data_IF_774495833712
#
_entry.id   IF_774495833712
#
_cell.length_a   1.000
_cell.length_b   1.000
_cell.length_c   1.000
_cell.angle_alpha   90.00
_cell.angle_beta   90.00
_cell.angle_gamma   90.00
#
_symmetry.space_group_name_H-M   'P 1'
#
loop_
_entity.id
_entity.type
_entity.pdbx_description
1 polymer ?
#
# COMPACT_ATOMS: atom_id res chain seq x y z
N UNK A 1 -69.32 -25.22 -27.08
CA UNK A 1 -70.63 -24.19 -26.53
C UNK A 1 -69.54 -24.21 -25.18
N UNK A 2 -68.46 -22.79 -25.08
CA UNK A 2 -68.09 -21.84 -25.12
C UNK A 2 -66.77 -21.35 -25.60
N UNK A 3 -66.24 -20.89 -26.17
CA UNK A 3 -64.53 -20.20 -26.34
C UNK A 3 -64.96 -18.43 -25.31
N UNK A 4 -63.82 -18.78 -24.46
CA UNK A 4 -63.20 -17.30 -24.17
C UNK A 4 -61.94 -17.73 -23.96
N UNK A 5 -61.50 -16.36 -24.24
CA UNK A 5 -59.72 -16.12 -24.73
C UNK A 5 -59.58 -14.84 -23.84
N UNK A 6 -58.23 -15.09 -23.10
CA UNK A 6 -57.55 -14.03 -22.58
C UNK A 6 -55.93 -14.09 -22.52
N UNK A 7 -55.17 -13.58 -23.11
CA UNK A 7 -53.95 -13.38 -23.37
C UNK A 7 -53.63 -12.32 -21.91
N UNK A 8 -52.32 -13.38 -21.09
CA UNK A 8 -51.67 -12.73 -20.16
C UNK A 8 -50.42 -12.72 -20.60
N UNK A 9 -49.81 -11.64 -20.91
CA UNK A 9 -48.44 -11.06 -21.12
C UNK A 9 -47.63 -11.43 -20.23
N UNK A 10 -46.79 -12.75 -19.63
CA UNK A 10 -46.29 -12.03 -18.63
C UNK A 10 -44.82 -11.93 -18.83
N UNK A 11 -44.74 -10.25 -18.38
CA UNK A 11 -43.44 -8.96 -18.54
C UNK A 11 -42.54 -10.11 -17.15
N UNK A 12 -41.24 -10.73 -17.92
CA UNK A 12 -40.21 -10.80 -16.58
C UNK A 12 -39.60 -9.88 -16.10
N UNK A 13 -40.07 -8.93 -15.75
CA UNK A 13 -39.45 -7.67 -15.55
C UNK A 13 -39.50 -7.30 -13.75
N UNK A 14 -39.86 -8.47 -13.12
CA UNK A 14 -40.43 -7.99 -11.53
C UNK A 14 -40.11 -8.90 -10.54
N UNK A 15 -38.60 -9.54 -11.14
CA UNK A 15 -37.58 -10.14 -9.76
C UNK A 15 -36.27 -9.51 -9.60
N UNK A 16 -35.53 -8.66 -10.48
CA UNK A 16 -34.00 -7.92 -10.27
C UNK A 16 -34.51 -7.55 -8.56
N UNK A 17 -33.96 -7.91 -7.53
CA UNK A 17 -34.19 -7.55 -6.42
C UNK A 17 -32.89 -6.93 -6.58
N UNK A 18 -32.28 -5.77 -6.39
CA UNK A 18 -31.03 -5.54 -6.08
C UNK A 18 -30.37 -5.60 -4.37
N UNK A 19 -29.40 -6.48 -4.64
CA UNK A 19 -28.91 -6.75 -3.15
C UNK A 19 -27.79 -5.71 -3.24
N UNK A 20 -28.72 -4.12 -2.29
CA UNK A 20 -27.59 -2.96 -2.52
C UNK A 20 -27.40 -3.22 -0.67
N UNK A 21 -25.93 -3.65 -1.28
CA UNK A 21 -25.14 -4.16 -0.15
C UNK A 21 -24.63 -2.54 -0.03
N UNK A 22 -24.40 -2.07 1.39
CA UNK A 22 -23.89 -0.65 1.86
C UNK A 22 -22.93 -0.81 2.10
N UNK A 23 -21.57 -0.52 2.06
CA UNK A 23 -20.73 -0.65 2.42
C UNK A 23 -19.97 0.91 3.47
N UNK A 24 -19.34 1.06 4.26
CA UNK A 24 -18.81 1.81 5.17
C UNK A 24 -17.35 2.80 4.35
N UNK A 25 -17.26 4.01 4.49
CA UNK A 25 -15.56 4.14 4.44
C UNK A 25 -14.74 4.77 5.51
N UNK A 26 -14.02 4.10 6.08
CA UNK A 26 -12.62 4.24 4.87
C UNK A 26 -12.84 2.34 4.20
N UNK A 27 -12.42 2.22 2.86
CA UNK A 27 -12.36 0.85 2.21
C UNK A 27 -11.67 -0.17 2.89
N UNK A 28 -10.67 1.08 3.35
CA UNK A 28 -9.55 0.01 4.33
C UNK A 28 -8.93 0.86 5.28
N UNK A 29 -8.81 0.41 6.47
CA UNK A 29 -8.60 1.85 7.56
C UNK A 29 -6.66 1.40 8.35
N UNK A 30 -6.25 1.25 6.51
CA UNK A 30 -4.48 1.18 6.85
C UNK A 30 -3.63 2.17 5.94
N UNK A 31 -2.55 2.40 6.72
CA UNK A 31 -1.35 3.77 5.75
C UNK A 31 -1.37 2.85 3.90
N UNK A 32 -2.28 3.04 3.48
CA UNK A 32 -2.12 3.11 1.99
C UNK A 32 -2.23 3.95 1.32
N UNK A 33 -0.96 5.14 1.06
CA UNK A 33 -1.24 6.51 0.05
C UNK A 33 -0.55 5.77 -1.23
N UNK A 34 -1.25 6.87 -1.89
CA UNK A 34 -0.40 6.91 -3.48
C UNK A 34 -1.06 6.53 -4.34
N UNK A 35 -2.17 5.99 -4.68
CA UNK A 35 -2.90 4.48 -5.43
C UNK A 35 -2.96 4.39 -6.58
N UNK A 36 -3.06 3.40 -7.42
CA UNK A 36 -2.55 3.57 -8.90
C UNK A 36 -4.07 2.46 -10.00
N UNK A 37 -4.23 2.43 -11.00
CA UNK A 37 -5.84 2.30 -10.96
C UNK A 37 -6.76 1.07 -11.89
N UNK A 38 -6.58 0.76 -13.04
CA UNK A 38 -7.24 -0.03 -13.68
C UNK A 38 -7.82 -1.33 -13.52
N UNK A 39 -7.57 -2.15 -14.26
CA UNK A 39 -8.42 -3.66 -13.63
C UNK A 39 -8.31 -4.81 -15.23
N UNK A 40 -7.70 -5.73 -14.49
CA UNK A 40 -7.47 -6.98 -15.37
C UNK A 40 -8.81 -8.02 -15.41
N UNK A 41 -9.64 -8.07 -16.78
CA UNK A 41 -10.63 -8.87 -16.53
C UNK A 41 -11.37 -8.47 -15.45
N UNK A 42 -11.91 -9.59 -14.62
CA UNK A 42 -12.38 -9.02 -13.69
C UNK A 42 -11.93 -9.40 -12.36
N UNK A 43 -10.89 -9.17 -12.36
CA UNK A 43 -9.76 -8.71 -10.88
C UNK A 43 -8.97 -7.38 -10.77
N UNK A 44 -9.43 -6.42 -9.94
CA UNK A 44 -8.36 -4.83 -9.51
C UNK A 44 -7.13 -5.46 -9.00
N UNK A 45 -5.85 -4.73 -8.87
CA UNK A 45 -4.59 -4.77 -8.16
C UNK A 45 -3.89 -3.55 -7.59
N UNK A 46 -4.57 -3.03 -6.45
CA UNK A 46 -4.14 -1.50 -5.80
C UNK A 46 -2.47 -1.70 -5.96
N UNK A 47 -1.82 -0.74 -6.26
CA UNK A 47 -0.68 -0.25 -6.02
C UNK A 47 -0.57 0.93 -4.88
N UNK A 48 0.98 0.90 -3.93
CA UNK A 48 0.31 1.82 -3.12
C UNK A 48 2.04 2.54 -3.11
N UNK A 49 2.47 3.38 -2.05
CA UNK A 49 3.72 3.48 -1.93
C UNK A 49 4.07 3.49 -0.93
N UNK A 50 5.53 3.03 -0.34
CA UNK A 50 6.00 2.99 0.67
C UNK A 50 7.22 3.50 1.10
N UNK A 51 7.68 4.80 0.47
CA UNK A 51 8.84 5.39 1.05
C UNK A 51 10.14 4.50 0.83
N UNK A 52 10.61 4.11 2.02
CA UNK A 52 11.88 3.39 2.53
C UNK A 52 11.43 1.72 3.13
N UNK A 53 10.19 1.96 3.30
CA UNK A 53 10.08 0.35 3.37
C UNK A 53 10.45 -1.08 2.50
N UNK A 54 10.28 -2.14 2.88
CA UNK A 54 11.23 -3.29 2.04
C UNK A 54 10.53 -4.42 2.16
N UNK A 55 9.77 -5.28 1.83
CA UNK A 55 9.50 -5.26 0.11
C UNK A 55 8.47 -3.93 0.11
N UNK A 56 8.70 -3.04 -0.71
CA UNK A 56 7.97 -1.33 -0.95
C UNK A 56 7.37 -2.28 -2.17
N UNK A 57 6.55 -0.98 -2.45
CA UNK A 57 5.42 -1.05 -3.33
C UNK A 57 4.63 -1.83 -3.60
N UNK A 58 3.51 -2.42 -2.27
CA UNK A 58 2.35 -3.42 -2.12
C UNK A 58 1.49 -3.76 -3.03
N UNK A 59 1.15 -4.37 -4.03
CA UNK A 59 0.20 -4.99 -4.78
C UNK A 59 -1.17 -5.19 -3.74
N UNK A 60 -1.94 -4.49 -3.82
CA UNK A 60 -3.35 -5.43 -2.88
C UNK A 60 -3.98 -6.12 -4.07
N UNK A 61 -5.54 -6.48 -3.89
CA UNK A 61 -6.44 -6.77 -4.63
C UNK A 61 -7.42 -5.41 -5.19
N UNK A 62 -6.50 -4.43 -5.70
CA UNK A 62 -7.95 -3.38 -5.85
C UNK A 62 -7.04 -1.95 -6.85
N UNK A 63 -7.08 -2.54 -8.38
CA UNK A 63 -6.93 -2.08 -9.50
C UNK A 63 -5.04 -1.30 -9.48
N UNK A 64 -4.12 -1.07 -10.59
CA UNK A 64 -3.05 -1.20 -11.56
C UNK A 64 -2.74 -2.66 -12.30
N UNK A 65 -1.65 -2.16 -13.14
CA UNK A 65 -0.44 -2.90 -13.94
C UNK A 65 0.02 -3.95 -14.64
N UNK A 66 -0.62 -4.31 -15.69
CA UNK A 66 -0.88 -5.37 -16.61
C UNK A 66 -0.77 -5.24 -18.20
N UNK A 67 -0.19 -5.78 -18.83
CA UNK A 67 0.01 -5.79 -20.62
C UNK A 67 -0.35 -7.29 -20.93
N UNK A 68 -1.42 -7.60 -21.30
CA UNK A 68 -2.43 -9.07 -21.57
C UNK A 68 -1.65 -9.07 -22.49
N UNK A 69 -0.71 -9.03 -23.95
CA UNK A 69 -0.55 -9.34 -25.39
C UNK A 69 0.83 -10.37 -24.93
N UNK A 70 1.56 -10.02 -23.53
CA UNK A 70 2.68 -10.93 -23.37
C UNK A 70 2.40 -11.42 -21.85
N UNK A 71 1.43 -11.51 -20.88
CA UNK A 71 0.99 -11.99 -19.37
C UNK A 71 1.83 -11.47 -18.63
N UNK A 72 2.35 -9.93 -18.51
CA UNK A 72 3.28 -9.48 -17.87
C UNK A 72 2.60 -8.10 -17.09
N UNK A 73 3.06 -7.86 -16.02
CA UNK A 73 3.04 -6.99 -15.44
C UNK A 73 4.10 -6.18 -15.21
N UNK A 74 4.01 -4.33 -15.05
CA UNK A 74 4.69 -3.89 -15.70
C UNK A 74 5.17 -2.81 -14.02
N UNK A 75 5.60 -2.45 -13.48
CA UNK A 75 6.05 -1.62 -12.13
C UNK A 75 6.97 -0.45 -12.65
N UNK A 76 6.45 0.45 -12.45
CA UNK A 76 7.50 1.64 -12.80
C UNK A 76 7.32 2.93 -11.35
N UNK A 77 8.72 3.15 -10.95
CA UNK A 77 8.87 4.64 -10.12
C UNK A 77 9.63 5.17 -9.73
N UNK A 78 9.98 6.36 -9.60
CA UNK A 78 10.78 7.33 -9.82
C UNK A 78 11.64 6.93 -8.05
N UNK A 79 13.09 6.92 -7.90
CA UNK A 79 12.91 6.89 -6.01
C UNK A 79 14.25 8.02 -6.03
N UNK A 80 13.59 8.54 -4.77
CA UNK A 80 14.35 10.20 -4.12
C UNK A 80 14.80 11.18 -5.09
N UNK A 81 14.24 11.50 -6.50
CA UNK A 81 14.23 12.03 -7.64
C UNK A 81 15.23 11.60 -8.50
N UNK A 82 15.59 10.75 -8.49
CA UNK A 82 16.96 10.33 -9.39
C UNK A 82 16.16 9.46 -10.66
N UNK A 83 16.67 8.34 -10.71
CA UNK A 83 16.20 7.21 -11.31
C UNK A 83 14.79 6.74 -11.16
N UNK A 84 14.43 6.08 -12.03
CA UNK A 84 13.29 5.01 -12.30
C UNK A 84 13.56 4.23 -12.30
N UNK A 85 12.61 2.95 -11.58
CA UNK A 85 12.95 1.44 -11.35
C UNK A 85 12.27 0.29 -12.11
N UNK A 86 12.61 -0.02 -13.31
CA UNK A 86 11.35 -0.62 -13.72
C UNK A 86 11.62 -2.13 -13.35
N UNK A 87 10.36 -2.77 -13.07
CA UNK A 87 10.37 -4.17 -12.73
C UNK A 87 9.11 -4.84 -13.10
N UNK A 88 9.42 -6.28 -13.55
CA UNK A 88 8.27 -6.84 -14.29
C UNK A 88 8.37 -8.28 -13.60
N UNK A 89 6.73 -9.14 -13.92
CA UNK A 89 6.22 -10.18 -13.25
C UNK A 89 5.47 -10.78 -14.55
N UNK A 90 6.09 -12.27 -15.23
CA UNK A 90 5.44 -12.32 -16.20
C UNK A 90 5.29 -13.81 -16.39
N UNK A 91 4.40 -14.68 -17.23
CA UNK A 91 4.14 -15.80 -16.87
C UNK A 91 3.11 -15.92 -15.57
N UNK A 92 2.22 -15.16 -14.99
CA UNK A 92 1.09 -15.21 -14.14
C UNK A 92 -0.12 -15.92 -14.10
N UNK A 93 0.11 -16.25 -15.86
CA UNK A 93 -1.21 -16.93 -16.25
C UNK A 93 -2.67 -16.00 -15.76
N UNK A 94 -2.39 -14.43 -16.03
CA UNK A 94 -3.74 -13.42 -15.26
C UNK A 94 -4.80 -13.89 -16.17
N UNK A 95 -4.71 -13.58 -17.59
CA UNK A 95 -5.87 -13.55 -18.57
C UNK A 95 -6.03 -15.04 -18.67
N UNK A 96 -5.41 -16.01 -18.41
CA UNK A 96 -5.99 -17.74 -18.60
C UNK A 96 -7.09 -17.69 -17.21
N UNK A 97 -6.55 -16.74 -16.23
CA UNK A 97 -7.26 -17.18 -14.62
C UNK A 97 -8.36 -15.90 -14.52
N UNK A 98 -8.58 -15.57 -15.22
CA UNK A 98 -9.84 -13.83 -15.76
C UNK A 98 -9.27 -13.37 -14.68
N UNK A 99 -8.28 -13.06 -14.71
CA UNK A 99 -7.41 -11.94 -14.00
C UNK A 99 -6.18 -12.11 -12.89
N UNK A 100 -6.98 -13.18 -11.96
CA UNK A 100 -6.48 -13.95 -10.87
C UNK A 100 -4.61 -14.16 -11.03
N UNK A 101 -4.14 -13.62 -10.59
CA UNK A 101 -2.72 -13.86 -9.83
C UNK A 101 -2.72 -14.72 -8.65
N UNK A 102 -1.89 -15.79 -7.91
CA UNK A 102 -1.65 -16.17 -6.77
C UNK A 102 -0.58 -15.95 -6.07
N UNK A 103 1.08 -16.37 -7.65
CA UNK A 103 2.24 -16.56 -6.52
C UNK A 103 3.21 -15.52 -7.66
N UNK A 104 3.32 -14.49 -7.17
CA UNK A 104 4.16 -13.47 -8.15
C UNK A 104 6.04 -13.86 -7.91
N UNK A 105 6.33 -13.43 -8.96
CA UNK A 105 7.88 -13.14 -9.48
C UNK A 105 8.31 -11.95 -10.27
N UNK A 106 8.87 -10.88 -9.15
CA UNK A 106 8.73 -9.93 -9.26
C UNK A 106 10.16 -10.17 -10.24
N UNK A 107 11.00 -9.70 -10.85
CA UNK A 107 12.22 -9.08 -11.47
C UNK A 107 12.63 -7.92 -11.64
N UNK A 108 13.75 -7.13 -10.97
CA UNK A 108 14.08 -5.88 -11.75
C UNK A 108 14.76 -6.04 -13.36
N UNK A 109 14.07 -4.87 -13.89
CA UNK A 109 13.93 -5.13 -15.34
C UNK A 109 15.42 -4.38 -16.01
N UNK A 110 15.19 -2.52 -15.71
CA UNK A 110 15.80 -1.87 -15.93
C UNK A 110 15.93 -0.71 -15.04
N UNK A 111 17.16 0.28 -14.91
CA UNK A 111 16.91 1.53 -15.03
C UNK A 111 16.82 2.38 -15.64
N UNK A 112 15.90 3.23 -15.48
CA UNK A 112 15.74 4.51 -16.51
C UNK A 112 16.33 5.74 -15.81
N UNK A 113 17.13 6.23 -16.54
CA UNK A 113 17.99 7.83 -16.07
C UNK A 113 16.94 8.32 -15.90
N UNK A 114 15.83 9.28 -16.03
CA UNK A 114 15.25 10.02 -15.36
C UNK A 114 14.29 9.80 -14.61
N UNK A 115 14.15 10.17 -13.34
CA UNK A 115 12.51 10.31 -12.42
C UNK A 115 11.19 10.78 -13.32
N UNK A 116 10.75 9.79 -13.55
CA UNK A 116 9.13 10.50 -13.45
C UNK A 116 8.80 10.42 -12.47
N UNK A 117 8.29 11.47 -11.62
CA UNK A 117 7.82 11.63 -10.95
C UNK A 117 6.48 11.67 -10.77
N UNK A 118 5.99 11.43 -9.90
CA UNK A 118 4.31 11.00 -9.67
C UNK A 118 3.40 10.65 -10.86
N UNK A 119 3.83 9.25 -11.39
CA UNK A 119 3.27 8.56 -12.86
C UNK A 119 2.33 7.79 -12.83
N UNK A 120 1.71 7.72 -13.44
CA UNK A 120 0.89 6.62 -13.84
C UNK A 120 1.53 5.80 -15.20
N UNK A 121 1.16 4.94 -15.45
CA UNK A 121 1.86 3.87 -16.37
C UNK A 121 0.45 3.36 -17.62
N UNK A 122 -0.11 4.00 -18.35
CA UNK A 122 -0.91 3.64 -19.26
C UNK A 122 -0.56 2.82 -20.50
N UNK A 123 -0.84 1.73 -20.39
CA UNK A 123 -0.57 0.96 -21.58
C UNK A 123 -1.65 0.74 -22.51
N UNK A 124 -2.06 0.98 -23.63
CA UNK A 124 -2.94 1.32 -25.12
C UNK A 124 -2.97 0.04 -25.02
N UNK A 125 -4.23 -0.08 -26.03
CA UNK A 125 -4.39 -1.44 -26.90
C UNK A 125 -4.12 -1.91 -27.85
N UNK A 126 -2.80 -1.23 -28.59
CA UNK A 126 -2.23 -1.73 -29.26
C UNK A 126 -0.58 -1.97 -28.33
N UNK A 127 -0.96 -1.79 -27.39
CA UNK A 127 0.27 -2.73 -26.89
C UNK A 127 1.36 -1.96 -26.33
N UNK A 128 1.34 -0.71 -26.81
CA UNK A 128 2.37 0.66 -26.67
C UNK A 128 2.50 1.11 -25.14
N UNK A 129 3.56 1.44 -24.48
CA UNK A 129 3.24 1.57 -23.20
C UNK A 129 3.39 3.39 -23.05
N UNK A 130 2.75 4.03 -21.95
CA UNK A 130 3.31 5.56 -21.77
C UNK A 130 3.19 5.65 -20.80
N UNK A 131 4.01 7.00 -19.88
CA UNK A 131 4.38 6.88 -18.90
C UNK A 131 3.39 8.14 -18.75
N UNK A 132 2.89 8.87 -18.23
CA UNK A 132 2.36 9.89 -17.62
C UNK A 132 2.42 10.83 -16.14
N UNK A 133 3.56 11.52 -16.05
CA UNK A 133 4.37 12.34 -14.82
C UNK A 133 4.86 13.67 -14.79
N UNK A 134 4.90 14.25 -13.59
CA UNK A 134 5.17 15.55 -13.40
C UNK A 134 4.11 16.36 -12.60
N UNK A 135 4.32 17.38 -12.30
CA UNK A 135 3.71 18.35 -10.96
C UNK A 135 3.16 19.29 -11.66
N UNK A 136 4.12 20.43 -11.89
CA UNK A 136 3.57 21.75 -12.97
C UNK A 136 3.63 21.70 -14.27
N UNK A 137 4.58 20.57 -14.99
CA UNK A 137 4.06 20.22 -16.22
C UNK A 137 3.77 19.12 -16.03
N UNK A 138 2.72 18.35 -16.90
CA UNK A 138 2.38 17.01 -17.05
C UNK A 138 2.94 17.09 -18.15
N UNK A 139 3.88 15.51 -18.53
CA UNK A 139 4.56 14.84 -19.80
C UNK A 139 3.76 13.70 -19.89
N UNK A 140 3.98 13.45 -21.32
CA UNK A 140 4.00 11.91 -21.17
C UNK A 140 4.94 11.51 -22.36
N UNK A 141 5.73 10.52 -21.67
CA UNK A 141 6.51 9.63 -22.41
C UNK A 141 6.02 8.38 -22.64
N UNK A 142 6.76 8.18 -23.93
CA UNK A 142 6.44 6.67 -24.65
C UNK A 142 7.63 5.57 -24.52
N UNK A 143 7.49 4.57 -24.00
CA UNK A 143 8.64 3.49 -23.46
C UNK A 143 8.90 2.69 -25.14
N UNK A 144 9.67 1.81 -24.92
CA UNK A 144 9.95 0.51 -26.23
C UNK A 144 8.86 -0.51 -25.58
N UNK A 145 8.58 -1.47 -26.30
CA UNK A 145 7.62 -2.43 -26.63
C UNK A 145 8.10 -3.49 -24.98
N UNK A 146 9.02 -3.18 -24.48
CA UNK A 146 9.95 -3.93 -23.50
C UNK A 146 9.84 -3.30 -21.86
N UNK A 147 9.48 -1.98 -21.88
CA UNK A 147 9.75 -1.15 -20.64
C UNK A 147 11.36 -0.45 -20.51
N UNK A 148 12.12 -0.84 -21.59
CA UNK A 148 13.45 -0.10 -21.11
C UNK A 148 13.95 0.69 -21.78
N UNK A 149 13.57 1.70 -22.35
CA UNK A 149 13.57 2.70 -23.33
C UNK A 149 12.92 4.24 -23.32
N UNK A 150 13.00 5.09 -22.89
CA UNK A 150 12.01 6.32 -23.91
C UNK A 150 12.23 6.28 -25.27
N UNK A 151 11.74 6.20 -25.64
CA UNK A 151 11.89 6.82 -27.14
C UNK A 151 11.06 7.56 -27.71
N UNK A 152 10.35 8.36 -26.78
CA UNK A 152 9.65 9.63 -27.48
C UNK A 152 9.24 10.36 -25.92
N UNK A 153 9.66 11.84 -25.83
CA UNK A 153 9.05 12.82 -24.35
C UNK A 153 8.03 13.61 -24.87
N UNK A 154 7.07 14.57 -24.82
CA UNK A 154 6.31 15.50 -24.90
C UNK A 154 5.96 16.28 -23.72
N UNK A 155 6.36 17.37 -23.27
CA UNK A 155 5.15 17.95 -22.21
C UNK A 155 3.65 18.01 -22.64
N UNK A 156 2.66 17.63 -22.12
CA UNK A 156 1.24 18.03 -22.82
C UNK A 156 0.31 19.27 -21.72
N UNK A 157 0.96 19.46 -21.16
CA UNK A 157 0.18 20.41 -19.84
C UNK A 157 1.12 20.87 -19.14
N UNK A 158 0.61 22.07 -19.36
CA UNK A 158 1.47 23.06 -18.14
C UNK A 158 0.80 23.52 -17.28
N UNK A 159 0.80 24.07 -16.24
CA UNK A 159 -0.13 24.75 -14.49
C UNK A 159 0.58 25.72 -14.39
N UNK A 160 -0.14 27.03 -14.36
CA UNK A 160 0.73 28.62 -13.34
C UNK A 160 0.65 27.75 -11.97
N UNK A 161 -0.61 27.00 -11.55
CA UNK A 161 -1.49 26.74 -10.36
C UNK A 161 -1.34 25.35 -10.34
N UNK A 162 -0.61 24.50 -9.40
CA UNK A 162 -0.63 23.45 -9.20
C UNK A 162 -1.76 22.42 -8.42
N UNK A 163 -2.38 23.37 -8.30
CA UNK A 163 -4.08 23.38 -7.52
C UNK A 163 -5.12 23.12 -8.57
N UNK A 164 -5.06 23.46 -9.51
CA UNK A 164 -6.13 23.33 -10.97
C UNK A 164 -5.97 22.13 -11.95
N UNK A 165 -6.99 21.91 -11.97
CA UNK A 165 -7.35 20.65 -13.12
C UNK A 165 -6.92 21.00 -14.19
N UNK A 166 -6.77 20.38 -15.92
CA UNK A 166 -5.74 20.93 -16.27
C UNK A 166 -6.89 21.60 -17.63
N UNK A 167 -8.24 21.80 -17.30
CA UNK A 167 -9.41 22.18 -18.13
C UNK A 167 -9.42 23.55 -17.15
N UNK A 168 -10.00 23.57 -16.35
CA UNK A 168 -10.52 23.91 -15.23
C UNK A 168 -11.74 23.33 -14.70
N UNK A 169 -12.15 22.30 -15.11
CA UNK A 169 -13.24 21.49 -14.28
C UNK A 169 -12.79 20.19 -13.57
N UNK A 170 -13.67 20.62 -12.08
CA UNK A 170 -13.04 19.46 -10.44
C UNK A 170 -14.18 18.16 -10.89
N UNK A 171 -13.22 17.33 -11.10
CA UNK A 171 -13.61 15.93 -11.01
C UNK A 171 -14.17 15.30 -10.29
N UNK A 172 -13.97 15.78 -9.00
CA UNK A 172 -15.22 15.95 -7.64
C UNK A 172 -14.64 17.20 -7.13
N UNK A 173 -15.62 18.16 -6.58
CA UNK A 173 -15.77 18.68 -5.45
C UNK A 173 -16.61 17.92 -4.60
N UNK A 174 -16.03 18.07 -3.13
CA UNK A 174 -17.25 17.24 -1.91
C UNK A 174 -17.28 18.31 -1.07
N UNK A 175 -18.61 18.76 -0.95
CA UNK A 175 -18.54 19.45 -0.04
C UNK A 175 -18.70 18.52 1.47
N UNK A 176 -18.20 19.01 2.34
CA UNK A 176 -18.60 17.98 3.71
C UNK A 176 -18.35 16.04 3.35
N UNK A 177 -17.25 16.18 3.17
CA UNK A 177 -16.38 15.21 3.74
C UNK A 177 -16.01 15.14 5.27
N UNK A 178 -16.50 13.93 6.17
CA UNK A 178 -16.14 14.29 7.69
C UNK A 178 -14.79 14.39 8.42
N UNK A 179 -14.53 15.74 8.01
CA UNK A 179 -13.26 15.98 8.49
C UNK A 179 -13.27 17.57 7.73
N UNK A 180 -12.78 18.75 8.51
CA UNK A 180 -13.18 19.74 8.42
C UNK A 180 -11.61 20.00 7.29
N UNK A 181 -12.25 21.16 6.71
CA UNK A 181 -11.54 21.96 5.23
C UNK A 181 -11.57 21.47 4.12
N UNK A 182 -11.45 21.71 3.03
CA UNK A 182 -11.32 21.26 1.70
C UNK A 182 -10.02 21.15 1.42
N UNK A 183 -10.01 19.27 1.12
CA UNK A 183 -8.93 18.93 1.30
C UNK A 183 -8.67 18.61 -0.58
N UNK A 184 -7.81 18.99 -0.99
CA UNK A 184 -6.87 18.21 -2.10
C UNK A 184 -6.59 16.79 -1.98
N UNK A 185 -7.76 16.36 -2.67
CA UNK A 185 -7.70 14.48 -2.87
C UNK A 185 -7.02 14.34 -4.01
N UNK A 186 -6.10 13.03 -4.10
CA UNK A 186 -5.26 12.52 -4.94
C UNK A 186 -6.12 11.22 -4.89
N UNK A 187 -6.69 10.60 -5.70
CA UNK A 187 -7.43 9.37 -6.46
C UNK A 187 -7.21 9.18 -8.03
N UNK A 188 -7.73 8.26 -8.32
CA UNK A 188 -7.64 7.84 -9.76
C UNK A 188 -9.22 7.03 -10.23
N UNK A 189 -9.97 6.56 -11.23
CA UNK A 189 -10.84 5.99 -11.88
C UNK A 189 -10.86 4.79 -13.10
N UNK A 190 -12.00 4.56 -12.29
CA UNK A 190 -11.95 2.47 -12.68
C UNK A 190 -13.18 2.21 -12.81
N UNK A 191 -13.21 1.14 -14.02
CA UNK A 191 -14.58 0.70 -14.21
C UNK A 191 -14.30 -0.96 -13.58
N UNK A 192 -15.74 -1.72 -13.21
CA UNK A 192 -15.72 -2.80 -12.94
C UNK A 192 -16.09 -3.79 -14.47
N UNK A 193 -16.15 -4.50 -14.51
CA UNK A 193 -16.31 -5.39 -15.57
C UNK A 193 -18.16 -5.10 -16.18
N UNK A 194 -18.79 -4.55 -15.51
CA UNK A 194 -19.89 -4.41 -16.01
C UNK A 194 -20.15 -2.93 -16.37
N UNK A 195 -18.67 -2.45 -16.15
CA UNK A 195 -18.40 -0.79 -16.86
C UNK A 195 -18.88 0.55 -15.70
N UNK A 196 -19.17 -0.12 -14.54
CA UNK A 196 -19.66 0.51 -13.67
C UNK A 196 -17.96 1.37 -12.79
N UNK A 197 -17.50 2.95 -13.44
CA UNK A 197 -17.09 3.50 -12.73
C UNK A 197 -17.15 4.24 -11.39
N UNK A 198 -15.99 3.85 -10.60
CA UNK A 198 -15.24 4.21 -9.52
C UNK A 198 -14.42 5.45 -9.12
N UNK A 199 -14.46 6.48 -8.26
CA UNK A 199 -13.34 6.86 -8.14
C UNK A 199 -12.63 6.47 -6.46
N UNK A 200 -11.92 6.13 -6.77
CA UNK A 200 -10.49 5.58 -5.60
C UNK A 200 -9.70 7.18 -4.88
N UNK A 201 -9.78 7.10 -3.93
CA UNK A 201 -9.08 8.06 -3.19
C UNK A 201 -8.50 8.20 -1.74
N UNK A 202 -7.89 8.78 -1.32
CA UNK A 202 -7.32 8.74 -0.07
C UNK A 202 -7.56 10.58 1.00
N UNK A 203 -8.09 9.61 2.21
CA UNK A 203 -7.91 10.81 3.15
C UNK A 203 -6.60 10.76 4.52
N UNK A 204 -6.67 11.99 4.07
CA UNK A 204 -5.45 12.67 5.75
C UNK A 204 -6.34 12.26 6.96
N UNK A 205 -5.63 10.92 7.43
CA UNK A 205 -6.06 10.27 8.63
C UNK A 205 -5.09 10.16 9.88
N UNK A 206 -4.43 11.08 9.69
CA UNK A 206 -3.14 11.38 10.78
C UNK A 206 -3.77 10.74 12.42
N UNK A 207 -2.87 10.48 12.87
CA UNK A 207 -1.91 10.10 12.82
C UNK A 207 -2.10 8.53 12.31
N UNK A 208 -2.68 7.79 11.73
CA UNK A 208 -3.04 6.35 11.32
C UNK A 208 -2.32 6.19 9.71
N UNK A 209 -2.40 7.65 9.42
CA UNK A 209 -1.62 7.19 8.21
C UNK A 209 -2.88 8.14 6.90
N UNK A 210 -2.55 7.88 5.87
CA UNK A 210 -3.44 8.08 4.40
C UNK A 210 -4.28 6.65 4.44
N UNK A 211 -5.42 6.92 4.16
CA UNK A 211 -6.70 5.60 4.14
C UNK A 211 -7.11 5.92 2.54
N UNK A 212 -7.64 4.39 2.13
CA UNK A 212 -8.22 4.58 0.82
C UNK A 212 -9.85 4.96 1.35
N UNK A 213 -10.67 5.55 0.56
CA UNK A 213 -12.06 5.86 0.17
C UNK A 213 -12.53 5.68 -0.94
N UNK A 214 -13.70 4.89 -1.10
CA UNK A 214 -14.16 5.13 -2.44
C UNK A 214 -15.84 5.53 -2.66
N UNK A 215 -15.74 6.17 -3.70
CA UNK A 215 -17.36 6.88 -3.79
C UNK A 215 -17.45 6.58 -5.44
N UNK A 216 -18.79 6.40 -5.61
CA UNK A 216 -19.57 6.10 -6.96
C UNK A 216 -19.57 7.86 -7.60
N UNK A 217 -18.70 8.17 -8.58
CA UNK A 217 -18.71 9.70 -8.87
C UNK A 217 -20.32 10.07 -9.31
N UNK A 218 -20.39 11.35 -8.98
CA UNK A 218 -21.65 12.20 -9.11
C UNK A 218 -22.15 12.24 -10.67
N UNK A 219 -22.54 11.35 -11.30
CA UNK A 219 -22.83 12.09 -12.44
C UNK A 219 -24.34 12.04 -13.19
N UNK A 220 -24.43 12.69 -14.65
CA UNK A 220 -25.69 13.36 -14.99
C UNK A 220 -26.75 11.95 -15.44
N UNK A 221 -27.69 12.63 -16.31
CA UNK A 221 -28.64 11.58 -16.54
C UNK A 221 -28.69 10.73 -17.33
N UNK A 222 -27.41 10.39 -17.82
CA UNK A 222 -27.14 8.65 -18.41
C UNK A 222 -26.65 8.10 -18.04
N UNK A 223 -26.99 7.78 -17.01
CA UNK A 223 -27.50 6.30 -16.11
C UNK A 223 -25.99 5.81 -15.44
N UNK A 224 -25.96 5.59 -13.94
CA UNK A 224 -24.69 5.02 -13.36
C UNK A 224 -25.20 4.25 -12.22
N UNK A 225 -25.10 2.86 -12.06
CA UNK A 225 -25.01 1.50 -11.20
C UNK A 225 -23.95 1.87 -9.92
N UNK A 226 -23.63 0.61 -9.13
CA UNK A 226 -23.39 0.57 -7.82
C UNK A 226 -21.96 -0.59 -7.39
N UNK A 227 -21.81 -0.82 -6.44
CA UNK A 227 -19.93 -1.07 -5.64
C UNK A 227 -19.63 -2.27 -5.44
N UNK A 228 -18.92 -2.36 -5.06
CA UNK A 228 -18.34 -3.89 -4.19
C UNK A 228 -17.58 -3.87 -2.44
N UNK A 229 -17.21 -5.16 -2.17
CA UNK A 229 -16.88 -5.23 -0.89
C UNK A 229 -15.67 -4.64 -0.34
N UNK A 230 -15.76 -4.59 1.04
CA UNK A 230 -14.21 -4.41 1.68
C UNK A 230 -13.20 -5.18 1.38
N UNK A 231 -12.52 -5.36 1.78
CA UNK A 231 -11.19 -5.96 2.05
C UNK A 231 -11.21 -6.16 3.33
N UNK A 232 -11.04 -7.51 3.94
CA UNK A 232 -11.44 -7.81 5.09
C UNK A 232 -9.56 -7.56 5.59
N UNK A 233 -9.07 -6.81 6.53
CA UNK A 233 -7.75 -6.70 7.54
C UNK A 233 -7.71 -8.14 8.02
N UNK A 234 -6.02 -8.61 7.75
CA UNK A 234 -5.98 -10.02 8.11
C UNK A 234 -5.87 -9.97 9.70
N UNK A 235 -6.96 -9.64 10.60
CA UNK A 235 -6.62 -9.68 12.35
C UNK A 235 -6.46 -11.57 12.49
N UNK A 236 -5.36 -11.61 13.54
CA UNK A 236 -5.10 -12.76 13.59
C UNK A 236 -3.89 -13.18 14.51
N UNK A 237 -3.42 -14.43 14.53
CA UNK A 237 -2.20 -14.74 15.59
C UNK A 237 -1.06 -14.92 13.88
N UNK A 238 0.13 -14.39 13.92
CA UNK A 238 0.76 -14.73 12.80
C UNK A 238 2.34 -15.32 13.28
N UNK A 239 2.59 -16.72 13.21
CA UNK A 239 3.09 -17.34 13.74
C UNK A 239 4.77 -17.29 12.91
N UNK A 240 4.54 -16.73 11.66
CA UNK A 240 5.93 -16.87 11.10
C UNK A 240 5.74 -18.37 10.63
N UNK A 241 4.95 -19.06 10.15
CA UNK A 241 5.08 -20.51 9.51
C UNK A 241 4.60 -20.19 7.73
N UNK A 242 5.59 -20.74 7.18
CA UNK A 242 5.76 -21.27 5.51
C UNK A 242 7.21 -20.55 5.12
N UNK A 243 7.03 -20.52 3.92
CA UNK A 243 8.28 -20.47 3.23
C UNK A 243 8.19 -19.08 2.81
N UNK A 244 7.21 -18.32 2.91
CA UNK A 244 7.31 -16.57 2.49
C UNK A 244 7.23 -15.53 3.75
N UNK A 245 7.30 -14.35 3.85
CA UNK A 245 6.99 -13.79 4.87
C UNK A 245 5.68 -12.99 4.72
N UNK A 246 4.61 -12.49 5.73
CA UNK A 246 3.38 -12.43 5.68
C UNK A 246 3.45 -11.00 4.52
N UNK A 247 2.58 -10.64 3.74
CA UNK A 247 2.52 -9.24 2.67
C UNK A 247 2.55 -8.31 3.49
N UNK A 248 1.72 -8.38 5.24
CA UNK A 248 1.30 -7.51 5.69
C UNK A 248 2.78 -6.43 6.56
N UNK A 249 3.79 -7.32 6.19
CA UNK A 249 5.22 -7.12 7.16
C UNK A 249 6.38 -6.18 6.05
N UNK A 250 6.70 -5.20 6.51
CA UNK A 250 7.83 -4.52 5.66
C UNK A 250 8.71 -4.28 6.55
N UNK A 251 9.77 -4.39 6.46
CA UNK A 251 11.55 -3.91 7.51
C UNK A 251 11.38 -2.39 6.60
N UNK A 252 11.69 -1.43 7.87
CA UNK A 252 12.91 -0.48 7.80
C UNK A 252 14.12 -0.53 7.26
N UNK A 253 13.71 0.23 6.08
CA UNK A 253 15.37 -0.05 4.98
C UNK A 253 15.25 -1.74 4.22
N UNK A 254 15.91 -1.60 3.30
CA UNK A 254 16.58 -3.14 3.21
C UNK A 254 17.36 -3.55 4.61
N UNK A 255 17.10 -5.19 4.66
CA UNK A 255 17.35 -6.20 5.27
C UNK A 255 18.63 -6.38 5.54
N UNK A 256 19.39 -6.74 5.97
CA UNK A 256 20.62 -7.50 6.14
C UNK A 256 20.47 -9.15 6.31
N UNK A 257 19.93 -9.72 4.99
CA UNK A 257 19.67 -10.86 4.88
C UNK A 257 20.56 -12.22 5.91
N UNK A 258 21.58 -12.24 6.02
CA UNK A 258 22.55 -12.82 6.77
C UNK A 258 22.06 -13.36 8.10
N UNK A 259 21.20 -12.62 8.79
CA UNK A 259 21.09 -12.01 10.36
C UNK A 259 19.75 -12.06 10.27
N UNK A 260 18.44 -12.57 9.66
CA UNK A 260 17.20 -12.76 10.20
C UNK A 260 16.93 -14.40 9.35
N UNK A 261 16.02 -14.95 9.99
CA UNK A 261 15.51 -16.55 9.05
C UNK A 261 13.96 -16.61 9.61
N UNK A 262 12.83 -16.98 9.04
CA UNK A 262 11.90 -17.40 9.39
C UNK A 262 11.55 -18.80 8.57
N UNK A 263 10.55 -19.80 9.25
CA UNK A 263 10.11 -21.35 9.00
C UNK A 263 8.66 -21.39 9.77
N UNK A 264 9.20 -21.26 11.15
CA UNK A 264 8.02 -21.46 12.04
C UNK A 264 7.81 -20.62 13.37
N UNK A 265 9.32 -19.50 13.24
CA UNK A 265 9.21 -18.69 14.44
C UNK A 265 9.85 -17.46 13.53
N UNK A 266 9.87 -16.41 14.27
CA UNK A 266 10.82 -15.22 13.23
C UNK A 266 11.61 -15.12 14.59
N UNK A 267 13.42 -15.30 13.82
CA UNK A 267 14.45 -14.90 14.23
C UNK A 267 15.08 -14.08 14.01
N UNK A 268 15.35 -12.84 14.88
CA UNK A 268 16.17 -11.75 14.46
C UNK A 268 17.30 -12.11 15.26
N UNK A 269 18.79 -11.54 14.45
CA UNK A 269 20.05 -11.60 15.38
C UNK A 269 20.74 -9.75 15.04
N UNK A 270 21.26 -9.16 15.53
CA UNK A 270 21.41 -7.98 15.95
C UNK A 270 22.31 -7.61 14.61
N UNK A 271 21.94 -6.74 13.87
CA UNK A 271 22.48 -6.50 12.20
C UNK A 271 23.40 -5.13 12.71
N UNK A 272 23.45 -3.74 13.70
CA UNK A 272 23.58 -2.91 13.94
C UNK A 272 23.81 -3.07 14.93
N UNK A 273 25.71 -2.01 15.36
CA UNK A 273 25.99 -2.11 16.94
C UNK A 273 25.87 -0.68 17.03
N UNK A 274 24.19 -0.04 17.75
CA UNK A 274 24.38 1.52 17.37
C UNK A 274 23.28 1.01 18.88
N UNK A 275 23.39 2.86 19.75
CA UNK A 275 22.42 2.97 20.02
C UNK A 275 20.90 3.54 19.95
N UNK A 276 21.17 3.88 18.82
CA UNK A 276 20.02 4.76 17.85
C UNK A 276 18.67 3.51 17.06
N UNK A 277 18.07 3.86 17.59
CA UNK A 277 17.03 2.63 16.71
C UNK A 277 16.39 3.15 15.06
N UNK A 278 17.20 4.57 15.02
CA UNK A 278 16.70 5.06 13.52
C UNK A 278 17.59 4.45 12.58
N UNK A 279 18.78 4.37 13.06
CA UNK A 279 20.19 3.27 12.26
C UNK A 279 19.77 2.06 12.41
N UNK A 280 18.99 1.26 13.27
CA UNK A 280 19.05 -0.12 13.72
C UNK A 280 18.36 -0.80 12.37
N UNK A 281 19.23 -1.68 11.83
CA UNK A 281 18.91 -2.42 10.36
C UNK A 281 17.88 -3.32 11.10
N UNK A 282 16.90 -4.32 10.05
CA UNK A 282 16.51 -5.41 10.51
C UNK A 282 15.22 -4.93 11.57
N UNK A 283 15.19 -3.51 11.81
CA UNK A 283 13.56 -3.26 12.47
C UNK A 283 12.20 -3.81 11.37
N UNK A 284 11.82 -5.02 11.67
CA UNK A 284 10.29 -5.19 11.23
C UNK A 284 9.10 -4.36 11.08
N UNK A 285 8.25 -4.09 10.85
CA UNK A 285 6.93 -3.55 10.74
C UNK A 285 5.78 -3.94 10.25
N UNK A 286 4.67 -3.48 10.31
CA UNK A 286 3.41 -3.77 9.41
C UNK A 286 2.55 -2.52 9.98
N UNK A 287 1.51 -1.81 8.90
CA UNK A 287 0.52 -1.42 9.35
C UNK A 287 -0.17 -1.31 10.60
N UNK A 288 -0.75 -0.11 10.95
CA UNK A 288 -1.54 -0.19 12.22
C UNK A 288 -3.33 -0.09 11.64
N UNK A 289 -3.73 -1.02 11.91
CA UNK A 289 -5.19 -0.88 11.87
C UNK A 289 -5.88 -0.13 12.69
N UNK A 290 -6.66 1.13 11.91
CA UNK A 290 -8.00 2.22 12.51
C UNK A 290 -9.11 1.43 12.93
N UNK A 291 -9.72 2.16 13.62
CA UNK A 291 -9.91 3.41 14.79
C UNK A 291 -8.82 2.88 15.65
N UNK A 292 -8.78 1.91 15.92
CA UNK A 292 -8.12 1.48 16.97
C UNK A 292 -7.99 -0.13 16.95
N UNK A 293 -6.66 -0.36 16.92
CA UNK A 293 -6.34 -1.63 17.52
C UNK A 293 -5.11 -2.20 18.54
N UNK A 294 -4.79 -3.20 18.75
CA UNK A 294 -3.35 -3.48 19.84
C UNK A 294 -2.65 -4.74 19.25
N UNK A 295 -1.17 -4.09 18.98
CA UNK A 295 -0.83 -5.05 18.48
C UNK A 295 0.19 -6.14 19.97
N UNK A 296 0.19 -7.06 19.68
CA UNK A 296 1.15 -8.15 20.60
C UNK A 296 1.65 -8.71 19.82
N UNK A 297 2.86 -8.84 20.41
CA UNK A 297 4.31 -9.21 20.36
C UNK A 297 4.81 -10.29 21.33
N UNK A 298 5.17 -11.73 21.36
CA UNK A 298 5.81 -12.81 21.80
C UNK A 298 6.82 -12.88 22.00
N UNK A 299 8.12 -12.67 22.45
CA UNK A 299 9.40 -12.26 22.14
C UNK A 299 10.18 -13.02 23.08
N UNK A 300 10.98 -14.12 22.12
CA UNK A 300 11.69 -15.23 23.14
C UNK A 300 13.49 -13.91 23.72
N UNK A 301 13.71 -13.79 25.19
CA UNK A 301 14.87 -13.42 24.82
C UNK A 301 16.05 -14.07 25.54
N UNK A 302 15.96 -15.67 25.64
CA UNK A 302 16.72 -16.00 25.74
C UNK A 302 18.29 -15.98 25.38
N UNK A 303 18.21 -15.93 23.63
CA UNK A 303 19.40 -15.31 22.67
C UNK A 303 19.87 -13.85 22.96
N UNK A 304 19.42 -12.94 24.02
CA UNK A 304 20.38 -11.64 24.17
C UNK A 304 21.81 -11.84 25.16
N UNK A 305 22.75 -10.73 23.83
CA UNK A 305 23.79 -10.56 24.72
C UNK A 305 23.97 -9.17 25.61
N UNK A 306 25.04 -8.89 25.97
CA UNK A 306 25.64 -7.99 26.75
C UNK A 306 25.35 -6.87 25.77
N UNK A 307 24.77 -5.65 25.48
CA UNK A 307 24.00 -4.67 25.11
C UNK A 307 23.27 -4.86 24.10
N UNK A 308 22.32 -5.66 23.97
CA UNK A 308 21.42 -6.18 22.83
C UNK A 308 20.48 -5.51 23.85
N UNK A 309 19.31 -5.07 22.84
CA UNK A 309 17.89 -4.26 22.93
C UNK A 309 16.74 -5.07 21.91
N UNK A 310 15.95 -5.34 22.24
CA UNK A 310 14.89 -6.03 21.62
C UNK A 310 13.43 -5.81 21.92
N UNK A 311 12.09 -4.93 21.32
CA UNK A 311 10.97 -4.95 21.68
C UNK A 311 10.26 -4.68 21.10
N UNK A 312 8.73 -3.89 20.99
CA UNK A 312 7.91 -3.84 20.13
C UNK A 312 7.71 -2.30 20.50
N UNK A 313 7.85 -1.90 19.21
CA UNK A 313 7.92 -0.16 18.97
C UNK A 313 6.07 0.03 17.58
N UNK A 314 6.39 1.23 18.60
CA UNK A 314 5.17 2.03 18.04
C UNK A 314 6.30 3.27 16.90
N UNK A 315 6.64 2.67 15.92
CA UNK A 315 7.74 3.08 14.68
C UNK A 315 6.97 4.34 13.80
N UNK A 316 7.52 5.68 13.82
CA UNK A 316 7.50 6.80 13.15
C UNK A 316 8.54 7.86 13.50
N UNK A 317 8.56 8.97 12.82
CA UNK A 317 9.78 9.93 12.87
C UNK A 317 9.55 10.24 14.28
N UNK A 318 8.39 10.73 14.87
CA UNK A 318 8.43 10.46 16.23
C UNK A 318 7.93 9.03 16.76
N UNK A 319 8.55 7.99 17.77
CA UNK A 319 8.77 6.90 18.30
C UNK A 319 8.80 6.65 19.50
N UNK A 320 7.89 5.41 20.30
CA UNK A 320 8.46 5.10 21.46
C UNK A 320 8.41 3.65 21.38
N UNK A 321 8.84 2.66 22.39
CA UNK A 321 9.06 1.93 22.44
C UNK A 321 8.77 1.26 23.71
N UNK A 322 8.49 -0.44 23.78
CA UNK A 322 8.50 -1.34 24.85
C UNK A 322 9.52 -2.55 24.84
N UNK A 323 10.73 -2.54 25.46
CA UNK A 323 11.81 -3.06 25.30
C UNK A 323 12.33 -4.23 26.02
N UNK A 324 12.67 -5.38 25.82
CA UNK A 324 14.72 -5.70 26.70
C UNK A 324 15.79 -5.21 26.65
N UNK A 325 16.31 -4.80 27.61
CA UNK A 325 17.46 -3.82 27.04
C UNK A 325 18.40 -5.09 28.29
N UNK A 326 19.59 -5.53 27.50
CA UNK A 326 20.68 -6.48 28.24
C UNK A 326 21.69 -6.24 28.71
N UNK A 327 22.24 -6.37 30.16
CA UNK A 327 23.39 -5.82 30.62
C UNK A 327 23.81 -7.11 31.66
N UNK A 328 24.67 -7.54 31.13
CA UNK A 328 25.43 -8.33 31.52
C UNK A 328 24.79 -9.65 31.20
N UNK A 329 24.37 -10.08 32.41
CA UNK A 329 23.66 -11.43 33.13
C UNK A 329 22.23 -10.96 32.54
N UNK A 330 21.83 -9.96 33.30
CA UNK A 330 20.69 -9.35 33.61
C UNK A 330 19.74 -8.83 32.83
N UNK A 331 18.68 -9.21 32.24
CA UNK A 331 17.44 -8.59 31.39
C UNK A 331 16.22 -7.39 32.07
N UNK A 332 16.26 -6.52 31.58
CA UNK A 332 14.91 -5.32 31.97
C UNK A 332 14.38 -5.07 30.94
N UNK A 333 13.11 -4.70 31.88
CA UNK A 333 12.14 -4.39 30.67
C UNK A 333 11.71 -3.00 31.09
N UNK A 334 11.87 -1.93 29.64
CA UNK A 334 12.13 -0.57 29.52
C UNK A 334 10.53 -0.18 28.70
N UNK A 335 10.06 1.37 29.08
CA UNK A 335 9.48 1.94 28.42
C UNK A 335 10.81 2.80 27.64
N UNK A 336 10.54 3.25 26.54
CA UNK A 336 11.12 4.16 26.17
C UNK A 336 10.38 5.10 25.23
N UNK A 337 10.10 6.67 25.40
CA UNK A 337 9.35 7.56 24.18
C UNK A 337 10.44 8.47 23.91
N UNK A 338 9.74 9.49 22.89
CA UNK A 338 10.53 10.60 22.57
C UNK A 338 11.66 10.21 21.78
N UNK A 339 11.63 9.28 21.05
CA UNK A 339 12.17 9.03 19.51
C UNK A 339 12.46 9.84 18.92
N UNK A 340 12.96 10.90 18.20
CA UNK A 340 12.90 12.18 17.28
C UNK A 340 13.66 11.57 16.28
N UNK A 341 13.12 11.61 14.96
CA UNK A 341 14.31 11.68 13.69
C UNK A 341 13.56 13.35 13.18
N UNK A 342 14.81 14.29 12.84
CA UNK A 342 14.47 15.16 12.22
C UNK A 342 14.31 15.26 10.84
N UNK A 343 13.87 15.99 10.02
CA UNK A 343 13.29 16.19 8.81
C UNK A 343 14.46 16.21 7.82
N UNK A 344 15.71 16.39 8.57
CA UNK A 344 17.14 15.97 7.64
C UNK A 344 17.92 14.66 7.53
N UNK A 345 16.84 13.67 8.11
CA UNK A 345 17.19 12.15 8.48
C UNK A 345 18.00 11.99 9.31
N UNK A 346 18.85 12.84 10.58
CA UNK A 346 19.55 12.55 11.54
C UNK A 346 18.27 12.50 13.05
N UNK A 347 18.73 11.40 13.89
CA UNK A 347 18.35 11.58 15.30
C UNK A 347 18.15 12.68 15.80
N UNK A 348 17.64 13.41 16.31
CA UNK A 348 17.94 14.97 17.29
C UNK A 348 17.96 14.37 18.43
N UNK A 349 17.00 12.59 19.23
CA UNK A 349 16.86 12.16 20.51
C UNK A 349 16.70 11.13 20.34
N UNK A 350 17.48 10.07 20.85
CA UNK A 350 17.22 8.80 20.97
C UNK A 350 16.71 7.85 21.82
N UNK A 351 15.55 8.72 22.54
CA UNK A 351 14.99 8.34 23.24
C UNK A 351 15.02 8.33 24.66
N UNK A 352 13.77 8.83 25.53
CA UNK A 352 14.07 8.63 26.98
C UNK A 352 13.23 7.69 27.56
N UNK A 353 14.13 7.26 28.90
CA UNK A 353 13.12 5.86 29.29
C UNK A 353 12.27 6.83 30.59
N UNK A 354 11.17 6.17 30.22
CA UNK A 354 9.65 6.71 31.00
C UNK A 354 9.63 5.66 32.15
N UNK A 355 9.94 4.52 31.81
CA UNK A 355 9.50 3.42 32.80
C UNK A 355 10.23 2.08 32.87
N UNK A 356 10.79 1.62 33.97
CA UNK A 356 11.55 0.05 34.02
C UNK A 356 11.37 -0.59 34.69
N UNK A 357 11.55 -2.21 34.32
CA UNK A 357 11.23 -3.13 35.54
C UNK A 357 12.65 -3.82 35.36
N UNK A 358 13.47 -3.41 36.40
CA UNK A 358 14.66 -3.59 36.93
C UNK A 358 15.17 -4.70 37.39
N UNK A 359 14.21 -6.32 37.12
CA UNK A 359 14.85 -7.46 37.18
C UNK A 359 13.65 -8.08 37.04
N UNK A 360 13.86 -8.18 35.53
CA UNK A 360 12.86 -9.93 35.09
C UNK A 360 13.55 -11.20 36.01
N UNK A 361 12.92 -11.77 36.27
CA UNK A 361 13.10 -13.09 36.99
C UNK A 361 14.36 -13.98 36.30
N UNK A 362 15.26 -14.47 37.38
CA UNK A 362 16.53 -14.93 36.05
C UNK A 362 16.10 -16.29 35.11
N UNK A 363 15.30 -16.79 34.89
CA UNK A 363 14.65 -17.58 34.31
C UNK A 363 13.63 -17.16 32.95
N UNK A 364 13.47 -15.77 32.70
CA UNK A 364 12.46 -15.28 32.38
C UNK A 364 13.04 -15.07 30.47
N UNK A 365 12.86 -16.57 30.10
CA UNK A 365 13.45 -16.55 28.72
C UNK A 365 12.25 -15.95 27.11
N UNK A 366 11.06 -15.83 28.19
CA UNK A 366 9.91 -15.18 26.79
C UNK A 366 9.51 -13.75 27.61
N UNK A 367 8.87 -12.77 26.95
CA UNK A 367 7.85 -11.68 27.42
C UNK A 367 6.94 -11.51 26.28
#
# INVERSE_FOLDING_TARGET
>A
MTLLSTCATSNPLNSLRSRTETFDNPAVWQDYPDLDVFRVRDIPYYSSSTFAFSTGAPVLKSFDLYRESTDTFHWIGCIAGGSSYVWTASGTNAAANNGEVRDWSWFSREILPRCYYDNGLPIDDDGTMYIAYGSATVNVAQLNAVSTAEVKNQAVYTSSDVTKPADDEYVLKVDNVRGSDERQILGDVVSTKDVQWYYMAFLDAYPGGRIPVVTPPTWTEDGWPQVMETVPSKTGLDSFEGPTLSYECEWSHNPDGSVWSFVSDMRLRTATVTNDLFTAHNTLTRRILGPKSAGTFRVDISGLKDGDRAGAVLFRVVAAYIGNHRSGNSSSLFMVEKLDLGTNWVTNLAGTVAAAVLTLGANATKI
#
